data_IF_974374862436
#
_entry.id   IF_974374862436
#
_cell.length_a   1.000
_cell.length_b   1.000
_cell.length_c   1.000
_cell.angle_alpha   90.00
_cell.angle_beta   90.00
_cell.angle_gamma   90.00
#
_symmetry.space_group_name_H-M   'P 1'
#
loop_
_entity.id
_entity.type
_entity.pdbx_description
1 polymer ?
2 polymer ?
3 non-polymer ?
4 water ?
#
# COMPACT_ATOMS: atom_id res chain seq x y z
N UNK A 1 9.10 -7.67 -16.24
CA UNK A 1 9.87 -6.44 -16.04
C UNK A 1 10.41 -6.32 -14.62
N UNK A 2 11.38 -5.44 -14.47
CA UNK A 2 11.84 -4.96 -13.18
C UNK A 2 11.39 -3.52 -13.04
N UNK A 3 10.62 -3.22 -12.00
CA UNK A 3 10.05 -1.90 -11.78
C UNK A 3 10.73 -1.26 -10.59
N UNK A 4 11.47 -0.17 -10.84
CA UNK A 4 12.04 0.59 -9.75
C UNK A 4 10.94 1.42 -9.07
N UNK A 5 11.29 2.00 -7.92
CA UNK A 5 10.29 2.58 -7.04
C UNK A 5 10.51 4.08 -6.81
N UNK A 6 11.28 4.74 -7.69
CA UNK A 6 11.42 6.18 -7.64
C UNK A 6 10.09 6.89 -7.83
N UNK A 7 9.20 6.32 -8.64
CA UNK A 7 7.86 6.83 -8.90
C UNK A 7 6.84 5.76 -8.49
N UNK A 8 5.58 6.14 -8.44
CA UNK A 8 4.53 5.17 -8.14
C UNK A 8 4.51 4.09 -9.21
N UNK A 9 4.44 2.82 -8.83
CA UNK A 9 4.44 1.74 -9.85
C UNK A 9 3.05 1.54 -10.45
N UNK A 10 2.74 2.39 -11.43
CA UNK A 10 1.48 2.37 -12.14
C UNK A 10 1.62 1.56 -13.43
N UNK A 11 0.60 0.75 -13.73
CA UNK A 11 0.54 -0.03 -14.96
C UNK A 11 -0.85 0.09 -15.56
N UNK A 12 -0.97 -0.31 -16.82
CA UNK A 12 -2.26 -0.38 -17.47
C UNK A 12 -2.89 -1.73 -17.19
N UNK A 13 -4.17 -1.73 -16.85
CA UNK A 13 -4.95 -2.94 -16.64
C UNK A 13 -6.15 -2.91 -17.58
N UNK A 14 -6.71 -4.09 -17.81
CA UNK A 14 -7.98 -4.22 -18.52
C UNK A 14 -8.94 -5.00 -17.64
N UNK A 15 -10.09 -4.41 -17.35
CA UNK A 15 -11.08 -5.04 -16.48
C UNK A 15 -12.46 -4.63 -16.97
N UNK A 16 -13.35 -5.62 -17.07
CA UNK A 16 -14.70 -5.34 -17.57
C UNK A 16 -14.71 -4.69 -18.93
N UNK A 17 -13.73 -4.99 -19.77
CA UNK A 17 -13.63 -4.38 -21.08
C UNK A 17 -13.07 -2.97 -21.09
N UNK A 18 -12.64 -2.44 -19.96
CA UNK A 18 -12.17 -1.07 -19.84
C UNK A 18 -10.69 -1.04 -19.51
N UNK A 19 -9.96 -0.12 -20.13
CA UNK A 19 -8.57 0.13 -19.81
C UNK A 19 -8.50 1.15 -18.68
N UNK A 20 -7.68 0.87 -17.67
CA UNK A 20 -7.49 1.75 -16.55
C UNK A 20 -6.03 1.72 -16.14
N UNK A 21 -5.61 2.74 -15.40
CA UNK A 21 -4.30 2.77 -14.77
C UNK A 21 -4.47 2.33 -13.32
N UNK A 22 -3.54 1.50 -12.85
CA UNK A 22 -3.64 0.99 -11.48
C UNK A 22 -2.26 0.87 -10.84
N UNK A 23 -2.27 0.95 -9.51
CA UNK A 23 -1.07 0.96 -8.69
C UNK A 23 -0.78 -0.46 -8.21
N UNK A 24 0.42 -0.98 -8.50
CA UNK A 24 0.85 -2.27 -7.97
C UNK A 24 1.22 -2.08 -6.50
N UNK A 25 0.40 -2.65 -5.60
CA UNK A 25 0.39 -2.26 -4.19
C UNK A 25 0.64 -3.47 -3.29
N UNK A 26 1.91 -3.67 -2.88
CA UNK A 26 2.23 -4.76 -1.97
C UNK A 26 1.66 -4.54 -0.57
N UNK A 27 1.22 -3.33 -0.25
CA UNK A 27 0.57 -3.01 1.00
C UNK A 27 -0.94 -3.16 1.00
N UNK A 28 -1.51 -3.80 -0.02
CA UNK A 28 -2.94 -4.04 -0.10
C UNK A 28 -3.19 -5.54 -0.14
N UNK A 29 -4.02 -6.04 0.78
CA UNK A 29 -4.40 -7.45 0.74
C UNK A 29 -5.22 -7.75 -0.51
N UNK A 30 -6.05 -6.81 -0.93
CA UNK A 30 -7.08 -6.98 -1.94
C UNK A 30 -6.88 -5.99 -3.07
N UNK A 31 -7.58 -6.25 -4.17
CA UNK A 31 -7.59 -5.40 -5.34
C UNK A 31 -8.86 -4.55 -5.30
N UNK A 32 -8.70 -3.23 -5.44
CA UNK A 32 -9.79 -2.28 -5.27
C UNK A 32 -9.80 -1.33 -6.46
N UNK A 33 -10.91 -1.31 -7.17
CA UNK A 33 -11.07 -0.51 -8.38
C UNK A 33 -12.16 0.53 -8.14
N UNK A 34 -11.97 1.72 -8.72
CA UNK A 34 -12.95 2.79 -8.65
C UNK A 34 -14.29 2.32 -9.22
N UNK A 35 -15.35 3.06 -8.89
CA UNK A 35 -16.71 2.63 -9.21
C UNK A 35 -16.87 2.30 -10.68
N UNK A 36 -17.43 1.13 -10.94
CA UNK A 36 -17.70 0.61 -12.28
C UNK A 36 -18.65 -0.56 -12.10
N UNK A 37 -19.26 -0.98 -13.20
CA UNK A 37 -20.11 -2.16 -13.20
C UNK A 37 -19.27 -3.39 -13.56
N UNK A 38 -19.56 -4.50 -12.88
CA UNK A 38 -18.99 -5.80 -13.22
C UNK A 38 -20.12 -6.81 -13.26
N UNK A 39 -19.95 -7.88 -14.03
CA UNK A 39 -21.04 -8.87 -14.14
C UNK A 39 -21.08 -9.79 -12.93
N UNK A 40 -22.28 -10.31 -12.66
CA UNK A 40 -22.43 -11.34 -11.67
C UNK A 40 -22.83 -10.83 -10.29
N UNK A 41 -22.76 -11.75 -9.34
CA UNK A 41 -23.17 -11.47 -7.97
C UNK A 41 -22.09 -10.70 -7.22
N UNK A 42 -22.52 -9.94 -6.21
CA UNK A 42 -21.59 -9.23 -5.34
C UNK A 42 -22.17 -9.20 -3.93
N UNK A 43 -21.31 -8.91 -2.97
CA UNK A 43 -21.75 -8.73 -1.60
C UNK A 43 -20.98 -7.58 -0.97
N UNK A 44 -21.55 -6.89 0.01
CA UNK A 44 -20.90 -5.73 0.59
C UNK A 44 -19.76 -6.11 1.53
N UNK A 45 -18.80 -5.20 1.64
CA UNK A 45 -17.59 -5.43 2.43
C UNK A 45 -17.07 -4.08 2.88
N UNK A 46 -16.42 -4.06 4.03
CA UNK A 46 -15.70 -2.87 4.51
C UNK A 46 -14.22 -3.15 4.46
N UNK A 47 -13.45 -2.21 3.92
CA UNK A 47 -11.99 -2.33 3.87
C UNK A 47 -11.37 -1.12 4.57
N UNK A 48 -10.21 -1.34 5.18
CA UNK A 48 -9.63 -0.36 6.05
C UNK A 48 -8.19 -0.03 5.72
N UNK A 49 -7.75 1.11 6.23
CA UNK A 49 -6.37 1.54 6.08
C UNK A 49 -6.17 2.89 6.71
N UNK A 50 -5.18 3.63 6.23
CA UNK A 50 -5.00 5.01 6.69
C UNK A 50 -6.24 5.82 6.39
N UNK A 51 -6.71 6.58 7.39
CA UNK A 51 -7.90 7.38 7.23
C UNK A 51 -9.20 6.68 7.53
N UNK A 52 -9.18 5.38 7.80
CA UNK A 52 -10.41 4.69 8.16
C UNK A 52 -10.87 3.68 7.13
N UNK A 53 -12.17 3.44 7.06
CA UNK A 53 -12.73 2.40 6.23
C UNK A 53 -13.62 2.97 5.15
N UNK A 54 -13.73 2.23 4.05
CA UNK A 54 -14.73 2.50 3.02
C UNK A 54 -15.51 1.22 2.74
N UNK A 55 -16.75 1.41 2.29
CA UNK A 55 -17.61 0.31 1.89
C UNK A 55 -17.42 0.04 0.40
N UNK A 56 -17.31 -1.25 0.05
CA UNK A 56 -17.08 -1.67 -1.33
C UNK A 56 -18.02 -2.83 -1.66
N UNK A 57 -18.11 -3.13 -2.94
CA UNK A 57 -18.81 -4.32 -3.43
C UNK A 57 -17.78 -5.37 -3.82
N UNK A 58 -17.96 -6.59 -3.32
CA UNK A 58 -17.03 -7.68 -3.59
C UNK A 58 -17.58 -8.56 -4.71
N UNK A 59 -16.84 -8.62 -5.81
CA UNK A 59 -17.15 -9.50 -6.94
C UNK A 59 -16.10 -10.60 -6.99
N UNK A 60 -16.54 -11.85 -7.08
CA UNK A 60 -15.60 -12.95 -7.14
C UNK A 60 -15.44 -13.46 -8.57
N UNK A 61 -14.30 -14.11 -8.82
CA UNK A 61 -14.02 -14.76 -10.11
C UNK A 61 -14.08 -13.77 -11.27
N UNK A 62 -13.35 -12.66 -11.12
CA UNK A 62 -13.26 -11.61 -12.13
C UNK A 62 -11.91 -11.72 -12.81
N UNK A 63 -11.90 -11.74 -14.15
CA UNK A 63 -10.67 -11.79 -14.93
C UNK A 63 -10.15 -10.37 -15.14
N UNK A 64 -8.86 -10.18 -14.92
CA UNK A 64 -8.19 -8.92 -15.18
C UNK A 64 -6.98 -9.24 -16.06
N UNK A 65 -6.55 -8.25 -16.83
CA UNK A 65 -5.24 -8.26 -17.46
C UNK A 65 -4.40 -7.15 -16.82
N UNK A 66 -3.25 -7.52 -16.28
CA UNK A 66 -2.39 -6.60 -15.55
C UNK A 66 -1.09 -6.52 -16.30
N UNK A 67 -0.80 -5.37 -16.92
CA UNK A 67 0.41 -5.19 -17.72
C UNK A 67 0.61 -6.36 -18.70
N UNK A 68 -0.49 -6.81 -19.29
CA UNK A 68 -0.44 -7.88 -20.27
C UNK A 68 -0.52 -9.29 -19.71
N UNK A 69 -0.59 -9.45 -18.39
CA UNK A 69 -0.68 -10.77 -17.75
C UNK A 69 -2.09 -10.99 -17.25
N UNK A 70 -2.72 -12.07 -17.72
CA UNK A 70 -4.09 -12.36 -17.31
C UNK A 70 -4.11 -13.09 -15.97
N UNK A 71 -5.08 -12.71 -15.13
CA UNK A 71 -5.27 -13.37 -13.84
C UNK A 71 -6.76 -13.35 -13.53
N UNK A 72 -7.14 -14.11 -12.51
CA UNK A 72 -8.52 -14.13 -12.05
C UNK A 72 -8.53 -14.10 -10.52
N UNK A 73 -9.51 -13.39 -9.97
CA UNK A 73 -9.69 -13.40 -8.54
C UNK A 73 -10.80 -12.47 -8.12
N UNK A 74 -10.85 -12.21 -6.82
CA UNK A 74 -11.83 -11.28 -6.28
C UNK A 74 -11.40 -9.85 -6.58
N UNK A 75 -12.37 -9.02 -6.97
CA UNK A 75 -12.14 -7.60 -7.21
C UNK A 75 -13.18 -6.83 -6.39
N UNK A 76 -12.69 -5.87 -5.61
CA UNK A 76 -13.54 -4.98 -4.83
C UNK A 76 -13.74 -3.68 -5.59
N UNK A 77 -14.95 -3.14 -5.56
CA UNK A 77 -15.29 -1.93 -6.31
C UNK A 77 -15.88 -0.91 -5.35
N UNK A 78 -15.34 0.30 -5.36
CA UNK A 78 -15.84 1.33 -4.48
C UNK A 78 -15.04 2.60 -4.61
N UNK A 79 -15.26 3.55 -3.69
CA UNK A 79 -14.71 4.91 -3.83
C UNK A 79 -13.24 5.03 -3.40
N UNK A 80 -12.39 4.18 -3.97
CA UNK A 80 -10.98 4.32 -3.72
C UNK A 80 -10.42 5.50 -4.52
N UNK A 81 -9.49 6.28 -3.94
CA UNK A 81 -8.93 7.41 -4.69
C UNK A 81 -7.99 7.00 -5.80
N UNK A 82 -7.51 5.76 -5.80
CA UNK A 82 -6.63 5.25 -6.85
C UNK A 82 -6.94 3.78 -7.04
N UNK A 83 -6.90 3.35 -8.30
CA UNK A 83 -7.08 1.92 -8.58
C UNK A 83 -5.90 1.13 -8.05
N UNK A 84 -6.17 0.03 -7.37
CA UNK A 84 -5.16 -0.72 -6.62
C UNK A 84 -5.18 -2.18 -7.04
N UNK A 85 -4.04 -2.70 -7.49
CA UNK A 85 -3.83 -4.13 -7.64
C UNK A 85 -3.15 -4.61 -6.36
N UNK A 86 -3.85 -5.44 -5.58
CA UNK A 86 -3.33 -5.93 -4.33
C UNK A 86 -2.75 -7.33 -4.46
N UNK A 87 -2.35 -7.86 -3.31
CA UNK A 87 -1.58 -9.11 -3.29
C UNK A 87 -2.37 -10.28 -3.89
N UNK A 88 -3.68 -10.28 -3.74
CA UNK A 88 -4.46 -11.42 -4.24
C UNK A 88 -4.29 -11.62 -5.74
N UNK A 89 -3.98 -10.56 -6.49
CA UNK A 89 -3.69 -10.69 -7.91
C UNK A 89 -2.22 -10.54 -8.25
N UNK A 90 -1.44 -9.81 -7.43
CA UNK A 90 0.00 -9.76 -7.66
C UNK A 90 0.63 -11.15 -7.61
N UNK A 91 0.15 -12.02 -6.72
CA UNK A 91 0.69 -13.38 -6.66
C UNK A 91 0.49 -14.09 -7.99
N UNK A 92 -0.65 -13.86 -8.63
CA UNK A 92 -1.04 -14.61 -9.81
C UNK A 92 -0.20 -14.26 -11.03
N UNK A 93 0.42 -13.07 -11.04
CA UNK A 93 1.32 -12.69 -12.12
C UNK A 93 2.77 -12.96 -11.73
N UNK A 94 2.99 -13.58 -10.57
CA UNK A 94 4.33 -13.92 -10.15
C UNK A 94 5.16 -12.75 -9.66
N UNK A 95 4.53 -11.71 -9.12
CA UNK A 95 5.26 -10.53 -8.70
C UNK A 95 5.95 -10.77 -7.36
N UNK A 96 7.21 -10.31 -7.28
CA UNK A 96 7.98 -10.38 -6.05
C UNK A 96 8.66 -9.05 -5.79
N UNK A 97 8.94 -8.80 -4.51
CA UNK A 97 9.85 -7.75 -4.09
C UNK A 97 11.26 -8.32 -4.03
N UNK A 98 12.22 -7.52 -4.46
CA UNK A 98 13.60 -7.99 -4.49
C UNK A 98 14.53 -6.88 -4.02
N UNK A 99 15.46 -7.24 -3.13
CA UNK A 99 16.51 -6.32 -2.73
C UNK A 99 17.69 -7.11 -2.16
N UNK B 1 16.88 -10.45 -0.52
CA UNK B 1 15.95 -11.57 -0.68
C UNK B 1 14.97 -11.33 -1.83
N UNK B 2 14.23 -12.38 -2.16
CA UNK B 2 13.10 -12.31 -3.07
C UNK B 2 11.87 -12.67 -2.25
N UNK B 3 10.93 -11.74 -2.16
CA UNK B 3 9.77 -11.87 -1.27
C UNK B 3 8.52 -12.04 -2.13
N UNK B 4 7.87 -13.20 -1.99
CA UNK B 4 6.59 -13.43 -2.62
C UNK B 4 5.48 -12.78 -1.80
N UNK B 5 4.26 -12.81 -2.32
CA UNK B 5 3.20 -11.95 -1.80
C UNK B 5 1.96 -12.74 -1.36
N UNK B 6 2.13 -14.05 -1.13
CA UNK B 6 1.02 -14.86 -0.61
C UNK B 6 0.63 -14.43 0.80
N UNK B 7 1.58 -13.90 1.56
CA UNK B 7 1.29 -13.27 2.84
C UNK B 7 1.79 -11.83 2.83
N UNK B 8 1.41 -11.07 3.84
CA UNK B 8 1.86 -9.68 3.93
C UNK B 8 3.39 -9.64 3.99
N UNK B 9 4.04 -8.74 3.24
CA UNK B 9 5.51 -8.67 3.26
C UNK B 9 6.03 -7.88 4.47
N UNK B 10 5.96 -8.53 5.62
CA UNK B 10 6.39 -7.97 6.88
C UNK B 10 7.86 -8.27 7.12
N UNK B 11 8.59 -7.27 7.59
CA UNK B 11 10.01 -7.41 7.94
C UNK B 11 10.25 -6.77 9.29
N UNK B 12 11.40 -7.07 9.87
CA UNK B 12 11.84 -6.40 11.08
C UNK B 12 12.59 -5.13 10.73
N UNK B 13 12.25 -4.05 11.42
CA UNK B 13 12.97 -2.78 11.32
C UNK B 13 13.54 -2.44 12.68
N UNK B 14 14.54 -1.57 12.67
CA UNK B 14 15.13 -1.05 13.90
C UNK B 14 15.13 0.46 13.82
N UNK B 15 14.49 1.11 14.79
CA UNK B 15 14.38 2.56 14.80
C UNK B 15 14.36 2.99 16.25
N UNK B 16 15.13 4.02 16.57
CA UNK B 16 15.28 4.41 17.97
C UNK B 16 15.77 3.31 18.87
N UNK B 17 16.59 2.39 18.35
CA UNK B 17 17.08 1.27 19.11
C UNK B 17 16.08 0.15 19.34
N UNK B 18 14.85 0.30 18.85
CA UNK B 18 13.77 -0.66 19.09
C UNK B 18 13.52 -1.47 17.84
N UNK B 19 13.29 -2.77 18.01
CA UNK B 19 12.83 -3.61 16.91
C UNK B 19 11.32 -3.50 16.78
N UNK B 20 10.85 -3.39 15.54
CA UNK B 20 9.43 -3.35 15.22
C UNK B 20 9.20 -4.14 13.95
N UNK B 21 7.95 -4.50 13.71
CA UNK B 21 7.52 -5.15 12.48
C UNK B 21 6.93 -4.08 11.55
N UNK B 22 7.26 -4.15 10.27
CA UNK B 22 6.73 -3.17 9.32
C UNK B 22 6.47 -3.82 7.97
N UNK B 23 5.57 -3.22 7.21
CA UNK B 23 5.09 -3.74 5.94
C UNK B 23 5.80 -3.04 4.78
N UNK B 24 6.45 -3.81 3.90
CA UNK B 24 7.06 -3.25 2.71
C UNK B 24 5.96 -2.90 1.73
N UNK B 25 5.78 -1.60 1.45
CA UNK B 25 4.55 -1.11 0.85
C UNK B 25 4.83 -0.28 -0.41
N UNK B 26 4.74 -0.92 -1.58
CA UNK B 26 4.94 -0.19 -2.83
C UNK B 26 3.80 0.76 -3.15
N UNK B 27 2.69 0.66 -2.44
CA UNK B 27 1.57 1.57 -2.58
C UNK B 27 1.63 2.77 -1.66
N UNK B 28 2.75 3.02 -1.00
CA UNK B 28 2.94 4.15 -0.10
C UNK B 28 4.08 5.01 -0.62
N UNK B 29 3.82 6.31 -0.77
CA UNK B 29 4.89 7.24 -1.15
C UNK B 29 5.92 7.34 -0.03
N UNK B 30 5.44 7.33 1.21
CA UNK B 30 6.20 7.69 2.40
C UNK B 30 6.16 6.54 3.40
N UNK B 31 7.00 6.67 4.42
CA UNK B 31 7.11 5.70 5.50
C UNK B 31 6.38 6.26 6.71
N UNK B 32 5.47 5.45 7.28
CA UNK B 32 4.60 5.89 8.36
C UNK B 32 4.67 4.86 9.48
N UNK B 33 5.04 5.30 10.67
CA UNK B 33 5.24 4.45 11.83
C UNK B 33 4.28 4.88 12.94
N UNK B 34 3.85 3.91 13.73
CA UNK B 34 2.98 4.16 14.88
C UNK B 34 3.68 5.04 15.90
N UNK B 35 2.88 5.64 16.77
CA UNK B 35 3.35 6.61 17.76
C UNK B 35 4.58 6.09 18.50
N UNK B 36 5.64 6.89 18.52
CA UNK B 36 6.87 6.57 19.24
C UNK B 36 7.67 7.86 19.36
N UNK B 37 8.70 7.82 20.20
CA UNK B 37 9.57 8.96 20.41
C UNK B 37 10.71 8.95 19.41
N UNK B 38 10.92 10.06 18.72
CA UNK B 38 12.03 10.24 17.81
C UNK B 38 12.73 11.56 18.15
N UNK B 39 14.03 11.66 17.85
CA UNK B 39 14.77 12.89 18.19
C UNK B 39 14.52 14.00 17.19
N UNK B 40 14.73 15.24 17.68
CA UNK B 40 14.73 16.39 16.81
C UNK B 40 13.37 17.03 16.63
N UNK B 41 13.31 17.97 15.71
CA UNK B 41 12.07 18.67 15.42
C UNK B 41 11.26 17.93 14.36
N UNK B 42 9.97 18.21 14.35
CA UNK B 42 9.08 17.67 13.33
C UNK B 42 8.32 18.80 12.65
N UNK B 43 7.83 18.50 11.46
CA UNK B 43 7.07 19.41 10.62
C UNK B 43 5.72 18.78 10.31
N UNK B 44 4.72 19.59 9.97
CA UNK B 44 3.38 19.04 9.71
C UNK B 44 3.29 18.43 8.32
N UNK B 45 2.48 17.38 8.22
CA UNK B 45 2.24 16.75 6.93
C UNK B 45 0.86 16.08 6.94
N UNK B 46 0.16 16.26 5.84
CA UNK B 46 -1.11 15.60 5.58
C UNK B 46 -0.89 14.45 4.61
N UNK B 47 -1.36 13.26 4.95
CA UNK B 47 -1.26 12.11 4.07
C UNK B 47 -2.65 11.55 3.78
N UNK B 48 -2.79 10.94 2.61
CA UNK B 48 -4.04 10.36 2.18
C UNK B 48 -3.96 8.85 2.15
N UNK B 49 -5.03 8.20 2.58
CA UNK B 49 -5.10 6.75 2.60
C UNK B 49 -6.42 6.27 2.02
N UNK B 50 -6.71 4.98 2.15
CA UNK B 50 -7.94 4.42 1.58
C UNK B 50 -9.18 5.07 2.18
N UNK B 51 -9.11 5.49 3.44
CA UNK B 51 -10.28 5.97 4.14
C UNK B 51 -10.42 7.48 4.27
N UNK B 52 -9.38 8.22 3.93
CA UNK B 52 -9.39 9.66 4.08
C UNK B 52 -7.99 10.18 4.35
N UNK B 53 -7.93 11.44 4.79
CA UNK B 53 -6.67 12.09 5.10
C UNK B 53 -6.45 12.15 6.60
N UNK B 54 -5.18 12.05 7.01
CA UNK B 54 -4.81 12.22 8.41
C UNK B 54 -3.57 13.10 8.51
N UNK B 55 -3.45 13.77 9.65
CA UNK B 55 -2.27 14.56 9.99
C UNK B 55 -1.25 13.66 10.66
N UNK B 56 0.03 13.84 10.30
CA UNK B 56 1.11 13.10 10.92
C UNK B 56 2.26 14.06 11.23
N UNK B 57 3.24 13.56 11.95
CA UNK B 57 4.45 14.31 12.27
C UNK B 57 5.57 13.86 11.35
N UNK B 58 6.20 14.79 10.66
CA UNK B 58 7.28 14.48 9.74
C UNK B 58 8.63 14.73 10.42
N UNK B 59 9.40 13.66 10.61
CA UNK B 59 10.75 13.74 11.15
C UNK B 59 11.71 13.42 10.01
N UNK B 60 12.61 14.35 9.70
CA UNK B 60 13.56 14.14 8.62
C UNK B 60 14.86 13.54 9.15
N UNK B 61 15.57 12.83 8.26
CA UNK B 61 16.94 12.38 8.53
C UNK B 61 17.03 11.47 9.75
N UNK B 62 16.16 10.46 9.80
CA UNK B 62 16.09 9.50 10.89
C UNK B 62 16.79 8.21 10.47
N UNK B 63 17.63 7.68 11.34
CA UNK B 63 18.32 6.42 11.10
C UNK B 63 17.35 5.27 11.30
N UNK B 64 17.28 4.36 10.32
CA UNK B 64 16.36 3.24 10.40
C UNK B 64 16.95 2.07 9.61
N UNK B 65 16.95 0.88 10.21
CA UNK B 65 17.38 -0.32 9.52
C UNK B 65 16.15 -1.10 9.11
N UNK B 66 16.16 -1.60 7.87
CA UNK B 66 15.01 -2.30 7.31
C UNK B 66 15.49 -3.64 6.77
N UNK B 67 15.05 -4.73 7.40
CA UNK B 67 15.45 -6.07 6.97
C UNK B 67 16.96 -6.17 6.83
N UNK B 68 17.68 -5.53 7.74
CA UNK B 68 19.13 -5.58 7.76
C UNK B 68 19.83 -4.55 6.88
N UNK B 69 19.08 -3.70 6.16
CA UNK B 69 19.66 -2.69 5.29
C UNK B 69 19.53 -1.31 5.93
N UNK B 70 20.61 -0.56 5.93
CA UNK B 70 20.60 0.73 6.60
C UNK B 70 20.04 1.83 5.69
N UNK B 71 19.18 2.67 6.28
CA UNK B 71 18.61 3.82 5.60
C UNK B 71 18.65 5.01 6.56
N UNK B 72 18.64 6.22 6.00
CA UNK B 72 18.51 7.44 6.80
C UNK B 72 17.61 8.35 6.00
N UNK B 73 16.44 8.67 6.53
CA UNK B 73 15.51 9.46 5.77
C UNK B 73 14.28 9.84 6.55
N UNK B 74 13.27 10.28 5.82
CA UNK B 74 12.09 10.85 6.45
C UNK B 74 11.16 9.76 6.97
N UNK B 75 10.75 9.91 8.22
CA UNK B 75 9.82 8.99 8.88
C UNK B 75 8.64 9.82 9.37
N UNK B 76 7.44 9.44 8.95
CA UNK B 76 6.21 10.07 9.45
C UNK B 76 5.68 9.25 10.61
N UNK B 77 5.19 9.92 11.64
CA UNK B 77 4.69 9.26 12.83
C UNK B 77 3.23 9.66 13.02
N UNK B 78 2.36 8.69 13.20
CA UNK B 78 0.96 8.97 13.39
C UNK B 78 0.16 7.69 13.54
N UNK B 79 -1.17 7.84 13.61
CA UNK B 79 -2.06 6.70 13.88
C UNK B 79 -2.30 5.82 12.65
N UNK B 80 -1.23 5.25 12.14
CA UNK B 80 -1.37 4.27 11.07
C UNK B 80 -1.71 2.91 11.69
N UNK B 81 -2.52 2.08 11.01
CA UNK B 81 -2.89 0.78 11.59
C UNK B 81 -1.76 -0.23 11.63
N UNK B 82 -0.76 -0.08 10.75
CA UNK B 82 0.42 -0.93 10.73
C UNK B 82 1.60 -0.04 10.36
N UNK B 83 2.79 -0.43 10.82
CA UNK B 83 3.98 0.31 10.41
C UNK B 83 4.23 0.04 8.92
N UNK B 84 4.52 1.09 8.16
CA UNK B 84 4.59 1.05 6.70
C UNK B 84 5.95 1.57 6.24
N UNK B 85 6.68 0.77 5.46
CA UNK B 85 7.88 1.24 4.76
C UNK B 85 7.46 1.59 3.35
N UNK B 86 7.52 2.88 3.02
CA UNK B 86 7.11 3.35 1.71
C UNK B 86 8.29 3.57 0.79
N UNK B 87 7.98 4.10 -0.41
CA UNK B 87 8.96 4.13 -1.48
C UNK B 87 10.18 4.98 -1.15
N UNK B 88 10.02 6.01 -0.31
CA UNK B 88 11.17 6.85 0.04
C UNK B 88 12.30 6.02 0.63
N UNK B 89 11.98 4.98 1.41
CA UNK B 89 13.00 4.12 1.97
C UNK B 89 13.18 2.81 1.23
N UNK B 90 12.17 2.31 0.52
CA UNK B 90 12.37 1.15 -0.35
C UNK B 90 13.45 1.44 -1.39
N UNK B 91 13.50 2.66 -1.92
CA UNK B 91 14.55 3.00 -2.87
C UNK B 91 15.92 2.96 -2.19
N UNK B 92 16.01 3.40 -0.93
CA UNK B 92 17.29 3.39 -0.23
C UNK B 92 17.82 1.97 -0.03
N UNK B 93 16.93 0.98 0.15
CA UNK B 93 17.38 -0.40 0.33
C UNK B 93 17.52 -1.14 -0.99
N UNK B 94 17.26 -0.48 -2.12
CA UNK B 94 17.44 -1.10 -3.41
C UNK B 94 16.31 -2.01 -3.85
N UNK B 95 15.11 -1.82 -3.33
CA UNK B 95 14.01 -2.72 -3.64
C UNK B 95 13.38 -2.41 -4.98
N UNK B 96 13.03 -3.47 -5.70
CA UNK B 96 12.27 -3.39 -6.95
C UNK B 96 11.15 -4.40 -6.91
N UNK B 97 10.14 -4.15 -7.75
CA UNK B 97 9.09 -5.11 -8.05
C UNK B 97 9.43 -5.84 -9.33
N UNK B 98 9.25 -7.16 -9.34
CA UNK B 98 9.66 -7.96 -10.49
C UNK B 98 8.59 -8.99 -10.83
N UNK B 99 8.31 -9.13 -12.12
CA UNK B 99 7.48 -10.23 -12.59
C UNK B 99 7.77 -10.58 -14.04
N UNK C 1 -7.92 -7.78 4.95
CA UNK C 1 -8.52 -6.74 4.13
C UNK C 1 -7.95 -5.38 4.48
N UNK C 2 -6.64 -5.35 4.66
CA UNK C 2 -5.92 -4.14 4.95
C UNK C 2 -5.36 -3.51 3.69
N UNK C 3 -5.84 -2.31 3.38
CA UNK C 3 -5.53 -1.64 2.13
C UNK C 3 -4.70 -0.40 2.43
N UNK C 4 -3.39 -0.56 2.49
CA UNK C 4 -2.51 0.48 3.01
C UNK C 4 -1.90 1.38 1.93
N UNK C 5 -2.74 1.76 0.97
CA UNK C 5 -2.44 2.92 0.13
C UNK C 5 -2.03 4.10 1.00
N UNK C 6 -0.98 4.80 0.58
CA UNK C 6 -0.60 6.03 1.25
C UNK C 6 -0.06 7.00 0.21
N UNK C 7 -0.51 8.24 0.28
CA UNK C 7 -0.15 9.25 -0.70
C UNK C 7 0.20 10.56 -0.02
N UNK C 8 1.03 11.34 -0.69
CA UNK C 8 1.26 12.73 -0.30
C UNK C 8 1.71 13.55 -1.49
#
# INVERSE_FOLDING_TARGET
PQITLWKRPLVTIKIGGQLKEALLNTGADDTVIEEMSLPGRWKPKMIGGIGGFIKVRQYDQIIIEIAGHKAIGTVLVGPTPVNIIGRNLLTQIGATLNF
PQITLWKRPLVTIKIGGQLKEALLNTGADDTVIEEMSLPGRWKPKMIGGIGGFIKVRQYDQIIIEIAGHKAIGTVLVGPTPVNIIGRNLLTQIGATLNF
SGIFLETS
#
